data_IF_317341393181
#
_entry.id   IF_317341393181
#
_cell.length_a   1.000
_cell.length_b   1.000
_cell.length_c   1.000
_cell.angle_alpha   90.00
_cell.angle_beta   90.00
_cell.angle_gamma   90.00
#
_symmetry.space_group_name_H-M   'P 1'
#
loop_
_entity.id
_entity.type
_entity.pdbx_description
1 polymer ?
#
# COMPACT_ATOMS: atom_id res chain seq x y z
N UNK A 1 -24.91 24.06 -17.69
CA UNK A 1 -24.79 25.27 -17.37
C UNK A 1 -23.32 24.91 -16.63
N UNK A 2 -21.79 25.65 -16.89
CA UNK A 2 -20.63 25.89 -17.02
C UNK A 2 -20.59 25.43 -15.33
N UNK A 3 -20.10 24.42 -14.74
CA UNK A 3 -19.54 24.65 -13.54
C UNK A 3 -18.24 25.36 -13.22
N UNK A 4 -18.18 26.27 -12.43
CA UNK A 4 -17.07 27.07 -12.14
C UNK A 4 -16.19 26.95 -10.74
N UNK A 5 -15.64 25.84 -11.25
CA UNK A 5 -14.80 24.71 -10.14
C UNK A 5 -13.97 25.79 -8.53
N UNK A 6 -13.87 27.02 -9.06
CA UNK A 6 -13.29 27.71 -7.84
C UNK A 6 -14.57 27.99 -6.86
N UNK A 7 -15.45 28.94 -7.57
CA UNK A 7 -16.65 28.98 -6.86
C UNK A 7 -17.02 27.89 -5.83
N UNK A 8 -17.11 26.66 -6.93
CA UNK A 8 -18.05 25.38 -5.97
C UNK A 8 -16.89 25.09 -5.01
N UNK A 9 -15.47 24.72 -5.43
CA UNK A 9 -14.29 24.94 -4.06
C UNK A 9 -14.81 25.43 -3.01
N UNK A 10 -14.79 26.65 -3.06
CA UNK A 10 -15.06 28.04 -2.23
C UNK A 10 -15.95 27.88 -1.58
N UNK A 11 -17.02 27.37 -2.05
CA UNK A 11 -18.46 26.92 -1.05
C UNK A 11 -18.58 25.41 -0.24
N UNK A 12 -17.70 24.70 -0.69
CA UNK A 12 -17.08 23.32 0.10
C UNK A 12 -16.81 24.06 0.98
N UNK A 13 -15.08 24.56 1.15
CA UNK A 13 -14.55 25.03 2.07
C UNK A 13 -14.94 25.79 2.95
N UNK A 14 -15.99 26.78 2.32
CA UNK A 14 -16.90 27.70 3.69
C UNK A 14 -18.13 26.28 4.24
N UNK A 15 -18.18 25.21 4.11
CA UNK A 15 -19.18 24.45 4.91
C UNK A 15 -18.09 23.46 6.22
N UNK A 16 -16.89 23.59 5.93
CA UNK A 16 -16.09 23.14 6.64
C UNK A 16 -15.72 24.08 8.09
N UNK A 17 -15.53 23.53 9.35
CA UNK A 17 -14.98 24.23 10.49
C UNK A 17 -13.75 24.68 10.69
N UNK A 18 -13.35 26.14 11.27
CA UNK A 18 -11.64 26.67 10.76
C UNK A 18 -11.01 25.56 11.88
N UNK A 19 -11.37 25.00 12.83
CA UNK A 19 -10.69 24.15 13.40
C UNK A 19 -10.55 22.76 12.67
N UNK A 20 -11.20 22.49 11.68
CA UNK A 20 -11.63 21.16 11.01
C UNK A 20 -10.62 21.49 9.98
N UNK A 21 -10.46 22.46 9.45
CA UNK A 21 -9.56 23.04 8.31
C UNK A 21 -8.08 23.23 8.90
N UNK A 22 -8.04 24.45 9.98
CA UNK A 22 -6.60 23.86 10.94
C UNK A 22 -6.11 22.74 11.00
N UNK A 23 -6.63 21.53 11.70
CA UNK A 23 -6.24 20.37 11.28
C UNK A 23 -6.13 19.71 10.27
N UNK A 24 -7.04 19.60 9.08
CA UNK A 24 -6.55 19.28 7.73
C UNK A 24 -5.42 19.37 7.58
N UNK A 25 -5.10 21.01 7.18
CA UNK A 25 -3.80 21.93 7.03
C UNK A 25 -2.74 21.39 8.02
N UNK A 26 -2.74 21.28 9.29
CA UNK A 26 -1.81 20.70 10.00
C UNK A 26 -1.35 19.19 9.52
N UNK A 27 -2.40 18.54 9.25
CA UNK A 27 -1.91 16.56 8.90
C UNK A 27 -1.39 16.91 7.90
N UNK A 28 -1.62 17.77 6.61
CA UNK A 28 -1.02 17.55 5.21
C UNK A 28 0.52 18.50 5.72
N UNK A 29 0.43 19.46 6.11
CA UNK A 29 1.78 19.52 6.35
C UNK A 29 3.24 19.21 7.23
N UNK A 30 2.12 18.38 8.29
CA UNK A 30 3.06 17.30 8.79
C UNK A 30 3.45 16.19 7.87
N UNK A 31 2.53 15.45 7.06
CA UNK A 31 2.71 14.71 6.10
C UNK A 31 4.27 14.98 4.89
N UNK A 32 4.13 16.20 4.51
CA UNK A 32 5.14 16.66 4.24
C UNK A 32 6.82 16.44 4.43
N UNK A 33 6.79 17.01 5.82
CA UNK A 33 7.85 16.57 6.36
C UNK A 33 8.26 15.61 6.89
N UNK A 34 7.28 14.55 6.85
CA UNK A 34 7.24 12.79 6.99
C UNK A 34 8.29 12.75 6.07
N UNK A 35 7.91 12.99 4.82
CA UNK A 35 8.86 12.26 3.73
C UNK A 35 10.38 12.99 3.79
N UNK A 36 10.94 14.03 4.07
CA UNK A 36 11.91 14.47 4.65
C UNK A 36 12.53 13.41 5.58
N UNK A 37 11.84 13.85 6.66
CA UNK A 37 12.08 12.70 7.69
C UNK A 37 12.45 11.12 7.62
N UNK A 38 11.51 11.10 7.06
CA UNK A 38 11.47 9.41 6.51
C UNK A 38 12.72 9.03 5.33
N UNK A 39 12.95 9.53 4.44
CA UNK A 39 14.58 10.10 3.66
C UNK A 39 15.61 9.57 4.48
N UNK A 40 15.81 10.65 5.66
CA UNK A 40 16.87 10.49 6.90
C UNK A 40 16.73 9.14 7.60
N UNK A 41 15.73 8.75 7.67
CA UNK A 41 15.53 8.17 8.88
C UNK A 41 16.38 6.44 7.83
N UNK A 42 15.78 6.40 6.73
CA UNK A 42 16.11 5.55 5.90
C UNK A 42 17.98 5.31 5.53
N UNK A 43 18.67 6.59 5.95
CA UNK A 43 19.71 6.78 5.14
C UNK A 43 20.65 6.75 6.55
N UNK A 44 19.96 6.48 7.63
CA UNK A 44 20.78 5.87 9.24
C UNK A 44 20.20 4.76 9.30
N UNK A 45 18.91 3.98 8.89
CA UNK A 45 18.73 2.43 8.76
C UNK A 45 20.03 2.11 7.82
N UNK A 46 20.43 2.36 6.34
CA UNK A 46 21.27 1.76 5.46
C UNK A 46 22.70 1.95 5.94
N UNK A 47 22.45 2.79 6.60
CA UNK A 47 24.21 3.21 7.15
C UNK A 47 24.70 2.45 8.20
N UNK A 48 23.44 1.88 9.31
CA UNK A 48 23.53 1.65 10.32
C UNK A 48 24.15 0.01 9.76
N UNK A 49 22.71 -0.54 8.89
CA UNK A 49 23.03 -1.96 8.29
C UNK A 49 24.56 -1.99 7.67
N UNK A 50 24.97 -1.16 7.16
CA UNK A 50 26.54 -1.02 6.21
C UNK A 50 27.62 -1.63 7.10
N UNK A 51 27.25 -0.78 8.50
CA UNK A 51 28.23 -0.37 9.64
C UNK A 51 28.80 -1.46 10.57
N UNK A 52 27.25 -2.30 10.47
CA UNK A 52 27.06 -3.83 11.41
C UNK A 52 27.94 -4.75 11.33
N UNK A 53 28.49 -5.10 9.41
CA UNK A 53 28.94 -5.51 8.76
C UNK A 53 28.30 -7.33 8.80
N UNK A 54 26.92 -6.73 9.15
CA UNK A 54 26.14 -8.87 9.70
C UNK A 54 26.14 -9.42 8.40
N UNK A 55 25.60 -8.91 7.55
CA UNK A 55 25.07 -9.11 5.53
C UNK A 55 26.59 -9.56 4.83
N UNK A 56 27.84 -8.83 5.05
CA UNK A 56 28.93 -9.79 4.80
C UNK A 56 29.52 -10.51 5.42
N UNK A 57 29.33 -10.76 6.68
CA UNK A 57 29.44 -11.96 7.75
C UNK A 57 28.72 -13.23 7.28
N UNK A 58 27.45 -12.91 7.21
CA UNK A 58 26.39 -14.16 6.39
C UNK A 58 27.14 -14.42 5.54
N UNK A 59 27.41 -13.45 4.12
CA UNK A 59 27.79 -13.98 2.78
C UNK A 59 28.77 -14.63 2.84
N UNK A 60 30.23 -14.04 3.60
CA UNK A 60 31.30 -14.74 3.77
C UNK A 60 31.11 -16.24 4.38
N UNK A 61 30.16 -16.14 5.59
CA UNK A 61 29.96 -17.95 5.83
C UNK A 61 29.96 -18.72 5.87
N UNK A 62 28.94 -18.16 4.29
CA UNK A 62 27.61 -19.17 3.82
C UNK A 62 28.62 -19.57 2.62
N UNK A 63 29.67 -18.55 2.38
CA UNK A 63 30.58 -19.18 0.89
C UNK A 63 32.00 -19.82 1.01
N UNK A 64 32.20 -19.91 2.49
CA UNK A 64 33.31 -20.79 2.78
C UNK A 64 32.90 -22.04 2.63
N UNK A 65 31.43 -22.19 3.60
CA UNK A 65 31.00 -23.78 3.63
C UNK A 65 30.79 -24.46 2.49
N UNK A 66 30.17 -23.95 0.94
CA UNK A 66 29.33 -24.24 0.05
C UNK A 66 29.26 -22.83 -1.27
N UNK A 67 29.79 -23.02 -1.98
CA UNK A 67 29.51 -22.16 -3.17
C UNK A 67 28.08 -22.08 -4.03
N UNK A 68 27.12 -22.14 -3.09
CA UNK A 68 25.86 -21.46 -3.53
C UNK A 68 25.15 -20.22 -3.68
N UNK A 69 25.77 -19.50 -4.98
CA UNK A 69 25.14 -17.98 -4.76
C UNK A 69 24.07 -18.12 -5.06
N UNK A 70 22.92 -18.57 -5.60
CA UNK A 70 21.56 -18.11 -5.23
C UNK A 70 21.06 -18.26 -3.68
N UNK A 71 21.25 -19.16 -3.19
CA UNK A 71 21.27 -18.94 -1.95
C UNK A 71 21.90 -18.46 -0.81
N UNK A 72 22.74 -17.73 -0.76
CA UNK A 72 23.79 -17.06 -0.54
C UNK A 72 22.98 -15.30 -0.74
N UNK A 73 22.09 -15.07 -2.08
CA UNK A 73 21.67 -13.58 -2.26
C UNK A 73 20.29 -13.74 -1.91
N UNK A 74 19.40 -15.37 -1.63
CA UNK A 74 18.42 -15.28 -0.95
C UNK A 74 18.47 -14.85 0.60
N UNK A 75 19.13 -16.08 1.24
CA UNK A 75 19.30 -15.37 2.62
C UNK A 75 19.85 -14.14 2.90
N UNK A 76 21.06 -12.92 2.09
CA UNK A 76 21.61 -12.12 2.39
C UNK A 76 20.22 -10.89 2.30
N UNK A 77 19.40 -11.16 1.09
CA UNK A 77 18.26 -10.32 0.43
C UNK A 77 17.14 -10.17 1.64
N UNK A 78 16.99 -11.79 2.50
CA UNK A 78 15.38 -11.72 3.27
C UNK A 78 16.44 -11.09 4.80
N UNK A 79 17.64 -11.27 5.36
CA UNK A 79 18.28 -10.84 6.03
C UNK A 79 17.89 -9.07 6.52
N UNK A 80 18.36 -8.57 5.01
CA UNK A 80 18.40 -7.27 4.83
C UNK A 80 17.13 -6.60 5.07
N UNK A 81 16.02 -7.20 4.64
CA UNK A 81 14.57 -6.73 4.59
C UNK A 81 13.99 -7.03 5.97
N UNK A 82 14.79 -7.90 6.91
CA UNK A 82 14.18 -8.32 8.21
C UNK A 82 14.74 -7.32 9.03
N UNK A 83 16.11 -6.61 8.57
CA UNK A 83 16.98 -6.34 9.46
C UNK A 83 16.47 -4.09 9.29
N UNK A 84 15.93 -4.42 8.02
CA UNK A 84 15.25 -2.85 7.33
C UNK A 84 14.02 -2.72 8.26
N UNK A 85 13.25 -3.79 8.27
CA UNK A 85 11.84 -4.00 9.01
C UNK A 85 11.87 -3.14 10.50
N UNK A 86 13.00 -4.18 11.35
CA UNK A 86 13.22 -4.25 12.70
C UNK A 86 13.33 -2.55 12.88
N UNK A 87 14.61 -2.20 12.18
CA UNK A 87 15.39 -0.72 12.26
C UNK A 87 14.46 0.29 11.69
N UNK A 88 13.48 -0.27 11.23
CA UNK A 88 12.34 1.52 11.04
C UNK A 88 10.93 1.49 11.70
N UNK A 89 11.10 0.21 12.31
CA UNK A 89 9.61 -0.31 12.90
C UNK A 89 9.45 1.07 14.09
N UNK A 90 10.16 1.67 14.88
CA UNK A 90 9.98 2.68 15.24
C UNK A 90 9.37 4.06 14.83
N UNK A 91 10.03 4.13 13.34
CA UNK A 91 9.45 5.54 12.53
C UNK A 91 8.11 5.00 11.80
N UNK A 92 7.92 4.02 11.62
CA UNK A 92 6.64 3.20 11.29
C UNK A 92 5.33 3.45 12.15
N UNK A 93 5.72 3.27 13.27
CA UNK A 93 4.81 2.98 14.68
C UNK A 93 4.61 4.61 14.43
N UNK A 94 5.30 5.59 14.78
CA UNK A 94 4.91 6.85 14.72
C UNK A 94 4.08 7.28 13.66
N UNK A 95 4.81 7.55 11.98
CA UNK A 95 3.91 7.99 11.36
C UNK A 95 2.80 7.00 10.97
N UNK A 96 2.15 5.66 10.88
CA UNK A 96 1.09 5.50 10.00
C UNK A 96 0.51 4.57 11.21
N UNK A 97 1.07 4.80 12.40
CA UNK A 97 -0.07 4.29 13.50
C UNK A 97 -0.07 5.42 14.64
N UNK A 98 0.54 5.90 15.56
CA UNK A 98 0.46 7.04 16.16
C UNK A 98 0.36 8.27 16.15
N UNK A 99 0.67 8.86 14.94
CA UNK A 99 -0.13 9.97 14.07
C UNK A 99 -1.12 9.95 13.25
N UNK A 100 -1.95 8.72 13.12
CA UNK A 100 -3.16 8.30 12.65
C UNK A 100 -4.36 8.60 13.67
N UNK A 101 -3.76 7.77 14.93
CA UNK A 101 -4.32 8.35 15.96
C UNK A 101 -4.60 8.88 16.93
N UNK A 102 -3.71 9.75 16.68
CA UNK A 102 -3.82 11.21 17.43
C UNK A 102 -4.81 12.21 16.34
N UNK A 103 -4.63 12.25 15.08
CA UNK A 103 -5.72 12.82 14.23
C UNK A 103 -7.00 12.01 14.16
N UNK A 104 -7.31 11.01 14.64
CA UNK A 104 -8.65 10.49 14.64
C UNK A 104 -8.67 9.81 13.30
N UNK A 105 -7.71 9.58 12.89
CA UNK A 105 -8.42 8.52 11.37
C UNK A 105 -7.98 7.35 11.83
N UNK A 106 -7.90 6.63 12.48
CA UNK A 106 -7.76 5.46 13.33
C UNK A 106 -7.84 4.61 14.35
N UNK A 107 -9.03 3.79 14.66
CA UNK A 107 -8.81 3.31 16.34
C UNK A 107 -8.32 1.87 16.54
N UNK A 108 -7.60 1.59 15.22
CA UNK A 108 -7.21 0.18 15.43
C UNK A 108 -5.84 -0.14 16.54
N UNK A 109 -5.95 -0.93 17.25
CA UNK A 109 -4.94 -1.59 18.55
C UNK A 109 -3.37 -1.49 17.69
N UNK A 110 -2.28 -0.66 18.68
CA UNK A 110 -1.52 -1.19 18.17
C UNK A 110 -0.75 -2.38 17.65
N UNK A 111 -1.35 -3.47 18.43
CA UNK A 111 -0.99 -5.13 18.48
C UNK A 111 -1.85 -5.38 17.27
N UNK A 112 -2.84 -4.92 16.41
CA UNK A 112 -3.47 -5.08 15.65
C UNK A 112 -2.65 -4.71 14.05
N UNK A 113 -1.87 -3.79 14.48
CA UNK A 113 -1.37 -2.73 13.47
C UNK A 113 -0.36 -3.51 13.42
N UNK A 114 0.62 -4.10 14.42
CA UNK A 114 1.80 -4.39 14.60
C UNK A 114 1.56 -6.08 14.12
N UNK A 115 0.56 -6.99 13.96
CA UNK A 115 0.09 -8.01 13.06
C UNK A 115 0.06 -7.78 11.88
N UNK A 116 -0.57 -7.27 11.32
CA UNK A 116 -0.69 -6.59 10.19
C UNK A 116 0.69 -6.24 9.50
N UNK A 117 1.49 -5.64 9.86
CA UNK A 117 2.46 -5.25 10.03
C UNK A 117 3.72 -5.86 9.52
N UNK A 118 3.61 -6.79 10.33
CA UNK A 118 4.59 -8.54 10.17
C UNK A 118 3.88 -9.31 9.23
N UNK A 119 2.74 -9.82 8.82
CA UNK A 119 2.36 -9.93 7.81
C UNK A 119 2.59 -9.50 6.77
N UNK A 120 2.33 -8.84 6.65
CA UNK A 120 2.60 -7.62 5.14
C UNK A 120 4.31 -7.76 4.70
N UNK A 121 5.06 -7.82 6.22
CA UNK A 121 6.58 -7.76 5.92
C UNK A 121 7.21 -9.38 5.54
N UNK A 122 6.53 -9.96 6.39
CA UNK A 122 6.66 -11.42 5.78
C UNK A 122 6.05 -11.89 4.42
N UNK A 123 5.43 -11.49 3.99
CA UNK A 123 4.23 -11.56 2.21
C UNK A 123 5.33 -10.97 1.39
N UNK A 124 5.99 -9.63 2.02
CA UNK A 124 7.19 -8.70 1.42
C UNK A 124 8.50 -9.04 1.27
N UNK A 125 8.71 -9.84 2.16
CA UNK A 125 10.25 -10.60 2.12
C UNK A 125 10.28 -11.74 1.78
N UNK A 126 8.94 -12.73 1.55
CA UNK A 126 9.35 -14.05 0.23
C UNK A 126 9.53 -13.31 -0.69
N UNK A 127 8.30 -12.46 -1.58
CA UNK A 127 8.39 -11.71 -2.79
C UNK A 127 9.39 -11.03 -2.95
N UNK A 128 10.22 -10.37 -2.41
CA UNK A 128 10.89 -9.10 -2.74
C UNK A 128 12.61 -10.19 -2.60
N UNK A 129 12.77 -11.30 -1.61
CA UNK A 129 13.61 -12.40 -1.73
C UNK A 129 13.76 -12.74 -2.54
N UNK A 130 12.51 -13.93 -3.35
CA UNK A 130 12.86 -14.47 -4.60
C UNK A 130 13.56 -13.49 -5.72
N UNK A 131 12.36 -12.27 -5.88
CA UNK A 131 13.39 -11.33 -6.99
C UNK A 131 14.71 -10.95 -7.08
N UNK A 132 15.45 -10.49 -5.57
CA UNK A 132 16.38 -10.39 -5.76
C UNK A 132 17.11 -11.47 -6.19
N UNK A 133 16.69 -12.46 -5.25
CA UNK A 133 17.78 -13.95 -6.10
C UNK A 133 17.70 -14.29 -7.56
N UNK A 134 16.65 -13.42 -8.08
CA UNK A 134 16.03 -13.66 -10.10
C UNK A 134 17.32 -12.66 -10.09
N UNK A 135 17.35 -11.41 -9.60
CA UNK A 135 17.82 -10.42 -10.20
C UNK A 135 19.23 -10.72 -10.02
N UNK A 136 19.61 -11.00 -9.15
CA UNK A 136 21.41 -11.58 -8.77
C UNK A 136 21.63 -12.47 -10.15
N UNK A 137 21.18 -13.62 -10.25
CA UNK A 137 20.88 -14.75 -10.93
C UNK A 137 21.69 -14.07 -12.59
N UNK A 138 20.20 -13.16 -12.90
CA UNK A 138 20.72 -12.54 -13.89
C UNK A 138 21.68 -11.58 -14.46
N UNK A 139 22.28 -10.83 -13.44
CA UNK A 139 23.18 -10.01 -13.30
C UNK A 139 24.46 -10.99 -13.33
N UNK A 140 24.68 -12.00 -13.01
CA UNK A 140 25.69 -13.00 -12.98
C UNK A 140 25.59 -13.70 -14.58
N UNK A 141 24.47 -14.05 -15.05
CA UNK A 141 24.59 -14.99 -16.27
C UNK A 141 24.42 -13.92 -17.58
N UNK A 142 23.69 -12.80 -17.37
CA UNK A 142 23.68 -11.86 -18.89
C UNK A 142 24.24 -11.08 -18.99
N UNK A 143 24.96 -10.76 -18.25
CA UNK A 143 26.68 -9.70 -18.29
C UNK A 143 26.06 -8.68 -19.03
N UNK A 144 26.54 -8.44 -20.48
CA UNK A 144 25.69 -6.98 -20.99
C UNK A 144 24.20 -6.19 -21.15
N UNK A 145 23.42 -7.13 -21.34
CA UNK A 145 21.67 -7.39 -21.16
C UNK A 145 21.46 -7.41 -19.96
N UNK A 146 22.00 -7.39 -18.51
CA UNK A 146 21.32 -7.68 -17.53
C UNK A 146 20.20 -7.33 -16.93
N UNK A 147 20.43 -5.97 -17.49
CA UNK A 147 19.02 -4.26 -17.43
C UNK A 147 18.22 -4.90 -17.63
N UNK A 148 18.23 -5.24 -19.21
CA UNK A 148 16.56 -5.83 -20.03
C UNK A 148 16.08 -6.75 -19.27
N UNK A 149 17.09 -8.02 -19.72
CA UNK A 149 16.54 -9.26 -18.48
C UNK A 149 15.86 -8.88 -17.25
N UNK A 150 16.81 -7.98 -16.08
CA UNK A 150 16.19 -7.35 -14.46
C UNK A 150 14.97 -6.69 -15.04
N UNK A 151 14.93 -5.86 -15.66
CA UNK A 151 14.13 -5.11 -15.95
C UNK A 151 12.65 -5.24 -16.36
N UNK A 152 12.55 -7.07 -17.69
CA UNK A 152 11.51 -8.17 -18.20
C UNK A 152 11.51 -8.83 -16.83
N UNK A 153 11.88 -9.43 -16.09
CA UNK A 153 11.88 -10.21 -14.64
C UNK A 153 11.04 -8.99 -13.59
N UNK A 154 11.36 -8.00 -13.79
CA UNK A 154 10.63 -6.55 -12.67
C UNK A 154 9.11 -6.69 -13.40
N UNK A 155 9.02 -6.39 -14.55
CA UNK A 155 7.74 -6.45 -15.26
C UNK A 155 6.89 -7.45 -14.90
N UNK A 156 7.15 -8.97 -15.35
CA UNK A 156 6.51 -9.88 -15.22
C UNK A 156 6.05 -10.02 -13.87
N UNK A 157 6.93 -9.45 -12.95
CA UNK A 157 6.74 -9.85 -10.90
C UNK A 157 5.72 -8.94 -10.63
N UNK A 158 5.60 -7.67 -11.10
CA UNK A 158 4.86 -6.38 -11.19
C UNK A 158 3.34 -7.29 -11.82
N UNK A 159 3.37 -7.55 -12.93
CA UNK A 159 2.42 -7.48 -13.34
C UNK A 159 1.79 -9.18 -12.56
N UNK A 160 2.22 -10.26 -12.02
CA UNK A 160 1.53 -10.77 -11.52
C UNK A 160 1.14 -10.80 -10.20
N UNK A 161 2.18 -9.57 -9.33
CA UNK A 161 1.14 -9.09 -8.42
C UNK A 161 0.01 -8.47 -8.29
N UNK A 162 0.00 -7.71 -9.52
CA UNK A 162 -1.22 -7.15 -9.75
C UNK A 162 -2.53 -7.81 -10.25
N UNK A 163 -2.22 -8.91 -10.37
CA UNK A 163 -2.90 -10.39 -10.61
C UNK A 163 -3.48 -11.28 -9.15
N UNK A 164 -2.22 -11.46 -8.73
CA UNK A 164 -2.42 -12.17 -7.70
C UNK A 164 -2.74 -11.54 -6.49
N UNK A 165 -2.67 -9.97 -5.88
CA UNK A 165 -2.83 -9.31 -4.99
C UNK A 165 -4.60 -9.33 -4.55
N UNK A 166 -5.21 -9.35 -5.85
CA UNK A 166 -6.78 -9.07 -5.34
C UNK A 166 -6.82 -10.34 -4.95
N UNK A 167 -7.08 -11.28 -4.99
CA UNK A 167 -7.24 -12.53 -4.82
C UNK A 167 -6.72 -13.72 -3.95
N UNK A 168 -5.52 -13.18 -3.08
CA UNK A 168 -4.50 -14.00 -2.91
C UNK A 168 -3.99 -13.24 -1.16
N UNK A 169 -3.55 -12.06 -1.43
CA UNK A 169 -3.17 -10.91 -0.16
C UNK A 169 -4.77 -10.28 0.45
N UNK A 170 -4.91 -9.58 -0.50
CA UNK A 170 -5.98 -9.32 0.35
C UNK A 170 -6.91 -9.44 0.98
N UNK A 171 -7.10 -11.04 0.81
CA UNK A 171 -8.19 -11.87 2.13
C UNK A 171 -7.18 -12.18 3.46
N UNK A 172 -5.57 -11.90 3.16
CA UNK A 172 -5.45 -12.16 4.66
C UNK A 172 -5.28 -10.77 5.34
N UNK A 173 -5.66 -9.86 4.95
CA UNK A 173 -5.83 -8.23 5.79
C UNK A 173 -7.59 -8.05 5.73
N UNK A 174 -8.11 -8.56 5.16
CA UNK A 174 -9.44 -8.12 5.01
C UNK A 174 -10.74 -8.91 4.58
N UNK A 175 -11.94 -8.86 5.01
CA UNK A 175 -13.13 -9.80 4.38
C UNK A 175 -13.64 -8.88 3.90
N UNK A 176 -13.92 -9.97 2.63
CA UNK A 176 -14.37 -9.07 1.38
C UNK A 176 -16.10 -9.70 1.39
N UNK A 177 -16.74 -8.60 1.58
CA UNK A 177 -18.53 -9.26 0.95
C UNK A 177 -19.35 -8.82 -0.45
N UNK A 178 -19.76 -8.87 -1.06
CA UNK A 178 -20.70 -8.44 -2.42
C UNK A 178 -21.34 -7.22 -1.16
N UNK A 179 -21.64 -5.91 -2.21
CA UNK A 179 -21.92 -4.40 -1.94
C UNK A 179 -23.51 -5.23 -1.20
N UNK A 180 -23.94 -4.43 -0.60
CA UNK A 180 -25.28 -4.59 -0.65
C UNK A 180 -26.18 -4.04 -1.23
N UNK A 181 -27.37 -4.45 -2.33
CA UNK A 181 -28.64 -3.76 -2.85
C UNK A 181 -28.96 -2.64 -2.00
N UNK A 182 -28.50 -1.11 -2.79
CA UNK A 182 -28.83 -0.12 -2.17
C UNK A 182 -28.57 1.29 -3.05
N UNK A 183 -28.91 2.62 -2.39
CA UNK A 183 -28.31 3.80 -3.56
C UNK A 183 -27.33 4.05 -3.58
N UNK A 184 -26.24 3.58 -2.40
CA UNK A 184 -24.88 2.94 -2.38
C UNK A 184 -24.38 2.59 -3.72
N UNK A 185 -24.57 1.52 -3.45
CA UNK A 185 -24.59 0.50 -4.73
C UNK A 185 -24.39 1.16 -5.91
N UNK A 186 -26.01 1.22 -6.58
CA UNK A 186 -26.71 1.52 -7.17
C UNK A 186 -25.54 2.85 -8.21
N UNK A 187 -25.55 4.08 -7.00
CA UNK A 187 -24.43 5.04 -7.69
C UNK A 187 -22.92 4.41 -8.24
N UNK A 188 -22.63 3.39 -8.03
CA UNK A 188 -20.95 2.92 -8.30
C UNK A 188 -21.34 2.28 -9.18
N UNK A 189 -22.58 1.40 -9.57
CA UNK A 189 -22.95 0.71 -10.92
C UNK A 189 -22.91 1.55 -12.18
N UNK A 190 -23.63 2.84 -11.89
CA UNK A 190 -23.95 3.98 -12.90
C UNK A 190 -22.35 3.82 -12.78
N UNK A 191 -21.76 4.36 -12.56
CA UNK A 191 -20.47 5.12 -12.70
C UNK A 191 -19.20 4.35 -13.06
N UNK A 192 -19.37 2.76 -12.88
CA UNK A 192 -18.70 1.97 -13.37
C UNK A 192 -19.48 1.43 -14.63
N UNK A 193 -20.67 1.57 -15.15
CA UNK A 193 -21.20 1.57 -16.54
C UNK A 193 -20.62 2.96 -17.17
N UNK A 194 -20.43 3.95 -16.65
CA UNK A 194 -19.94 4.93 -17.35
C UNK A 194 -18.67 5.24 -17.87
N UNK A 195 -17.79 5.05 -16.98
CA UNK A 195 -16.07 4.27 -16.98
C UNK A 195 -15.82 2.82 -17.93
N UNK A 196 -16.49 1.97 -17.83
CA UNK A 196 -16.48 0.85 -18.13
C UNK A 196 -15.83 -0.09 -17.53
N UNK A 197 -15.86 0.21 -16.68
CA UNK A 197 -15.73 -0.84 -15.60
C UNK A 197 -16.77 -1.88 -15.08
N UNK A 198 -16.13 -3.67 -15.09
CA UNK A 198 -16.60 -4.11 -14.49
C UNK A 198 -17.82 -4.03 -12.95
N UNK A 199 -18.97 -3.88 -13.57
CA UNK A 199 -20.19 -3.03 -12.59
C UNK A 199 -21.20 -4.89 -11.62
N UNK A 200 -20.63 -5.79 -12.47
CA UNK A 200 -20.96 -7.01 -11.45
C UNK A 200 -20.25 -7.33 -10.09
N UNK A 201 -18.82 -7.04 -10.00
CA UNK A 201 -18.05 -7.45 -9.16
C UNK A 201 -17.76 -6.13 -8.50
N UNK A 202 -18.29 -5.61 -7.44
CA UNK A 202 -18.27 -4.77 -6.39
C UNK A 202 -18.69 -5.83 -4.72
N UNK A 203 -17.55 -5.02 -4.36
CA UNK A 203 -17.06 -5.53 -2.78
C UNK A 203 -17.20 -4.87 -2.00
N UNK A 204 -17.59 -4.83 -1.01
CA UNK A 204 -17.22 -4.06 0.59
C UNK A 204 -16.32 -4.78 1.21
N UNK A 205 -15.16 -4.14 1.99
CA UNK A 205 -14.38 -4.80 2.80
C UNK A 205 -14.21 -4.03 4.26
N UNK A 206 -14.19 -5.03 5.51
CA UNK A 206 -13.95 -4.57 6.67
C UNK A 206 -13.10 -3.27 7.10
N UNK A 207 -12.72 -2.77 6.35
CA UNK A 207 -11.53 -1.38 6.09
C UNK A 207 -11.60 -0.52 7.55
N UNK A 208 -13.18 -0.23 8.27
CA UNK A 208 -13.60 0.13 9.48
C UNK A 208 -12.56 -0.08 10.76
N UNK A 209 -12.08 -1.33 10.62
CA UNK A 209 -11.65 -1.98 11.77
C UNK A 209 -9.75 -1.15 11.41
N UNK A 210 -9.12 -1.00 10.65
CA UNK A 210 -7.94 0.04 10.02
C UNK A 210 -8.17 1.85 10.21
N UNK A 211 -8.91 1.93 9.53
CA UNK A 211 -9.08 3.19 9.34
C UNK A 211 -10.61 4.06 8.88
N UNK A 212 -10.79 5.16 9.41
CA UNK A 212 -12.31 5.52 9.54
C UNK A 212 -12.52 6.47 8.18
N UNK A 213 -11.19 6.61 7.11
CA UNK A 213 -11.19 7.03 5.44
C UNK A 213 -11.96 6.06 4.66
N UNK A 214 -12.95 7.33 4.50
CA UNK A 214 -13.60 6.75 2.97
C UNK A 214 -12.59 6.09 1.74
N UNK A 215 -12.70 4.71 1.75
CA UNK A 215 -11.71 4.28 0.82
C UNK A 215 -12.20 3.60 0.35
N UNK A 216 -11.57 3.50 -0.95
CA UNK A 216 -11.88 2.59 -2.52
C UNK A 216 -10.73 2.29 -3.33
N UNK A 217 -10.81 0.92 -3.84
CA UNK A 217 -9.78 0.79 -5.37
C UNK A 217 -10.28 0.38 -5.94
N UNK A 218 -10.09 -0.20 -7.42
CA UNK A 218 -10.14 -0.41 -8.45
C UNK A 218 -8.72 -1.51 -8.63
N UNK A 219 -9.34 -2.66 -8.28
CA UNK A 219 -7.98 -3.79 -8.62
C UNK A 219 -8.26 -5.02 -9.65
N UNK A 220 -6.92 -5.45 -10.06
CA UNK A 220 -7.17 -6.58 -10.89
C UNK A 220 -6.69 -6.23 -12.30
N UNK A 221 -6.89 -7.38 -13.25
CA UNK A 221 -6.56 -7.47 -14.68
C UNK A 221 -7.49 -8.19 -15.00
N UNK A 222 -7.38 -8.39 -16.91
CA UNK A 222 -8.23 -9.22 -17.78
C UNK A 222 -9.31 -9.87 -16.80
N UNK A 223 -10.25 -9.53 -16.54
CA UNK A 223 -11.31 -10.18 -16.26
C UNK A 223 -11.31 -10.28 -14.50
N UNK A 224 -10.12 -10.27 -13.52
CA UNK A 224 -10.05 -10.35 -12.54
C UNK A 224 -10.71 -8.64 -11.67
N UNK A 225 -10.77 -7.82 -12.73
CA UNK A 225 -11.24 -6.19 -12.29
C UNK A 225 -12.27 -6.27 -11.24
N UNK A 226 -12.22 -5.90 -9.95
CA UNK A 226 -13.02 -5.17 -9.42
C UNK A 226 -12.82 -4.08 -8.37
N UNK A 227 -14.61 -3.44 -8.36
CA UNK A 227 -14.33 -2.66 -7.09
C UNK A 227 -14.49 -2.93 -5.67
N UNK A 228 -13.79 -2.43 -4.94
CA UNK A 228 -13.57 -2.83 -3.34
C UNK A 228 -14.06 -1.73 -2.87
N UNK A 229 -14.59 -1.15 -2.01
CA UNK A 229 -15.28 -0.39 -1.03
C UNK A 229 -14.93 -0.02 0.66
N UNK A 230 -14.46 0.48 1.17
CA UNK A 230 -14.13 0.27 2.67
C UNK A 230 -16.17 0.25 3.07
N UNK A 231 -16.19 -0.38 4.29
CA UNK A 231 -17.54 -0.43 4.79
C UNK A 231 -17.70 0.85 5.22
N UNK A 232 -17.39 1.83 6.13
CA UNK A 232 -17.44 3.19 6.90
C UNK A 232 -17.70 3.68 5.57
N UNK A 233 -17.51 3.67 3.95
CA UNK A 233 -18.60 4.07 3.22
C UNK A 233 -19.87 4.16 3.05
N UNK A 234 -20.35 2.97 3.59
CA UNK A 234 -21.61 2.43 3.66
C UNK A 234 -22.12 2.32 5.01
N UNK A 235 -21.76 2.60 6.13
CA UNK A 235 -21.85 3.24 6.98
C UNK A 235 -23.20 3.82 7.68
N UNK A 236 -24.03 4.34 8.32
CA UNK A 236 -25.33 5.53 8.89
C UNK A 236 -24.90 6.56 8.89
N UNK A 237 -25.13 7.19 7.78
CA UNK A 237 -25.01 8.97 7.51
C UNK A 237 -23.75 8.80 6.77
N UNK A 238 -23.21 8.36 5.79
CA UNK A 238 -22.64 8.30 4.67
C UNK A 238 -23.20 9.10 3.64
N UNK A 239 -22.43 10.01 3.05
CA UNK A 239 -22.21 11.33 2.04
C UNK A 239 -22.07 10.53 0.86
N UNK A 240 -23.30 10.52 -0.04
CA UNK A 240 -23.69 9.82 -1.57
C UNK A 240 -22.57 10.55 -2.45
N UNK A 241 -22.36 11.95 -1.96
CA UNK A 241 -22.20 12.43 -3.18
C UNK A 241 -20.47 12.71 -2.52
N UNK A 242 -19.96 12.45 -1.34
CA UNK A 242 -18.41 11.75 -0.89
C UNK A 242 -18.34 10.35 -1.71
N UNK A 243 -18.91 9.65 -1.80
CA UNK A 243 -18.83 8.25 -2.32
C UNK A 243 -18.73 7.96 -3.33
N UNK A 244 -19.30 8.77 -4.25
CA UNK A 244 -19.78 9.06 -5.70
C UNK A 244 -18.20 9.77 -6.10
N UNK A 245 -17.83 10.82 -5.34
CA UNK A 245 -16.51 11.38 -5.35
C UNK A 245 -15.46 10.62 -5.67
N UNK A 246 -15.17 9.76 -4.24
CA UNK A 246 -14.20 8.81 -4.22
C UNK A 246 -13.94 7.38 -5.06
N UNK A 247 -15.10 7.17 -5.13
CA UNK A 247 -15.26 5.79 -6.34
C UNK A 247 -14.96 6.40 -7.34
N UNK A 248 -15.63 7.90 -8.21
CA UNK A 248 -14.92 7.80 -9.38
C UNK A 248 -13.77 8.25 -9.71
N UNK A 249 -13.18 8.85 -8.76
CA UNK A 249 -11.72 9.21 -8.56
C UNK A 249 -10.80 8.17 -9.00
N UNK A 250 -11.05 6.88 -8.04
CA UNK A 250 -10.46 5.45 -8.40
C UNK A 250 -10.79 5.04 -10.04
N UNK A 251 -12.45 5.20 -10.75
CA UNK A 251 -12.06 4.69 -11.93
C UNK A 251 -11.82 5.32 -12.81
N UNK A 252 -11.05 6.54 -12.67
CA UNK A 252 -10.75 7.44 -13.48
C UNK A 252 -9.11 7.14 -13.66
N UNK A 253 -8.44 6.29 -12.52
CA UNK A 253 -7.26 5.98 -12.88
C UNK A 253 -7.31 4.56 -14.05
#
# INVERSE_FOLDING_TARGET
MSIDPAAETARWLATISPEDLERAVAYTRGGHWLLLWGALVSLVVAWIIIRTGLLSGIRDRMERRRKRPKLVSLVVGVVYLLMSFVLTLPWAIYQSWWRETQYGLTEQPLAGWLGEAALSTGISTVFAGLLIMGLYFIIRRARRLWWAWGAGLTAVAVVFMLIVSPILIEPLFNTSTPAPNGPMRDAVVELAQRTGTPDDKIFIYDGSKQSDRYTANVSGLFGSARVAMSDVMFAKGADLAEVRGVVGHEMGH
#
